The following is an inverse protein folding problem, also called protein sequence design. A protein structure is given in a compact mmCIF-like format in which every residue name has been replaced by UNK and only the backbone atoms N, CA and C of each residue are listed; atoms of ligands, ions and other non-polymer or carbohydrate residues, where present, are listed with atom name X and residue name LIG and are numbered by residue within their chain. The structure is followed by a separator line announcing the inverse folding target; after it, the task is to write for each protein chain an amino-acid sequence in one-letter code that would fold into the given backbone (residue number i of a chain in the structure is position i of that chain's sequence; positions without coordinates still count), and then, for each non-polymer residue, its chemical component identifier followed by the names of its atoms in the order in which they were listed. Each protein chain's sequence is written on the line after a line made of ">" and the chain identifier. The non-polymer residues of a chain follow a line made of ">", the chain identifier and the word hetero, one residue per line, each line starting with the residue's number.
data_IF_859914584805
#
_entry.id   IF_859914584805
#
_cell.length_a   1.000
_cell.length_b   1.000
_cell.length_c   1.000
_cell.angle_alpha   90.00
_cell.angle_beta   90.00
_cell.angle_gamma   90.00
#
_symmetry.space_group_name_H-M   'P 1'
#
loop_
_entity.id
_entity.type
_entity.pdbx_description
1 polymer ?
#
# COMPACT_ATOMS: atom_id res chain seq x y z
N UNK A 1 10.87 7.68 -41.54
CA UNK A 1 11.11 8.73 -40.27
C UNK A 1 9.34 9.07 -40.12
N UNK A 2 8.52 8.59 -39.01
CA UNK A 2 7.30 9.25 -38.71
C UNK A 2 7.08 9.29 -37.04
N UNK A 3 6.80 10.31 -36.88
CA UNK A 3 6.63 10.78 -35.62
C UNK A 3 5.76 10.63 -35.10
N UNK A 4 5.39 9.47 -34.11
CA UNK A 4 4.38 9.22 -33.02
C UNK A 4 4.05 10.02 -31.96
N UNK A 5 3.06 11.21 -32.31
CA UNK A 5 2.24 11.70 -30.81
C UNK A 5 1.73 11.30 -30.24
N UNK A 6 2.41 10.45 -28.97
CA UNK A 6 1.39 10.41 -27.84
C UNK A 6 0.51 11.18 -27.24
N UNK A 7 -0.51 11.49 -27.50
CA UNK A 7 -1.29 12.12 -26.41
C UNK A 7 -1.38 11.74 -25.33
N UNK A 8 -0.70 12.11 -23.66
CA UNK A 8 -0.70 12.21 -22.82
C UNK A 8 -2.00 12.74 -22.35
N UNK A 9 -2.93 12.25 -22.10
CA UNK A 9 -4.30 12.65 -21.09
C UNK A 9 -3.69 13.46 -20.35
N UNK A 10 -3.50 14.63 -19.67
CA UNK A 10 -3.21 14.76 -18.26
C UNK A 10 -4.43 14.80 -17.28
N UNK A 11 -4.13 14.28 -16.32
CA UNK A 11 -4.74 14.32 -15.10
C UNK A 11 -5.16 14.95 -14.66
N UNK A 12 -5.25 16.55 -14.58
CA UNK A 12 -5.76 17.64 -13.84
C UNK A 12 -6.73 17.51 -12.97
N UNK A 13 -6.13 16.87 -12.08
CA UNK A 13 -7.08 16.67 -10.74
C UNK A 13 -7.07 15.79 -9.16
N UNK A 14 -5.40 15.37 -9.02
CA UNK A 14 -5.34 14.58 -7.75
C UNK A 14 -4.15 15.58 -7.04
N UNK A 15 -5.38 16.49 -6.27
CA UNK A 15 -4.19 17.27 -5.53
C UNK A 15 -4.39 17.31 -4.22
N UNK A 16 -5.09 16.48 -3.45
CA UNK A 16 -5.64 15.72 -2.18
C UNK A 16 -5.42 14.95 -2.11
N UNK A 17 -3.98 14.53 -1.54
CA UNK A 17 -3.39 13.39 -1.25
C UNK A 17 -3.68 12.78 0.33
N UNK A 18 -5.01 12.63 0.47
CA UNK A 18 -5.15 11.73 1.93
C UNK A 18 -6.99 12.02 2.22
N UNK A 19 -7.22 12.23 1.08
CA UNK A 19 -9.28 12.41 1.40
C UNK A 19 -9.71 10.97 1.67
N UNK A 20 -9.00 9.88 0.76
CA UNK A 20 -9.70 8.73 0.67
C UNK A 20 -8.99 7.66 0.66
N UNK A 21 -9.79 6.26 1.02
CA UNK A 21 -9.40 5.14 1.28
C UNK A 21 -8.03 4.88 0.15
N UNK A 22 -8.66 4.87 -1.23
CA UNK A 22 -7.63 4.56 -2.69
C UNK A 22 -6.45 5.59 -2.30
N UNK A 23 -5.91 6.86 -1.66
CA UNK A 23 -5.28 7.61 -1.36
C UNK A 23 -4.25 6.65 -0.72
N UNK A 24 -4.04 5.79 0.21
CA UNK A 24 -3.72 5.08 1.10
C UNK A 24 -3.58 3.29 0.86
N UNK A 25 -4.42 2.85 -0.38
CA UNK A 25 -4.48 1.61 -0.85
C UNK A 25 -2.97 1.35 -1.85
N UNK A 26 -1.67 1.52 -1.31
CA UNK A 26 -0.60 1.28 -1.89
C UNK A 26 -0.30 -0.34 -2.23
N UNK A 27 -0.27 -0.55 -3.85
CA UNK A 27 0.45 -1.37 -3.68
C UNK A 27 1.81 -1.84 -3.60
N UNK A 28 2.12 -2.46 -2.40
CA UNK A 28 3.28 -3.73 -2.06
C UNK A 28 3.55 -4.42 -2.80
N UNK A 29 5.20 -4.52 -3.38
CA UNK A 29 5.76 -5.85 -4.86
C UNK A 29 7.19 -6.18 -3.48
N UNK A 30 7.42 -7.20 -3.48
CA UNK A 30 9.01 -7.46 -3.07
C UNK A 30 9.40 -8.62 -3.96
N UNK A 31 10.39 -8.28 -4.29
CA UNK A 31 11.24 -8.94 -5.21
C UNK A 31 13.47 -9.60 -4.73
N UNK A 32 13.26 -10.92 -4.85
CA UNK A 32 14.32 -11.64 -4.02
C UNK A 32 14.99 -11.93 -5.20
N UNK A 33 16.43 -12.34 -5.67
CA UNK A 33 16.88 -13.32 -6.46
C UNK A 33 16.45 -15.07 -6.72
N UNK A 34 16.59 -14.86 -5.14
CA UNK A 34 16.17 -16.69 -4.84
C UNK A 34 14.83 -16.88 -4.97
N UNK A 35 13.64 -16.13 -4.85
CA UNK A 35 12.47 -16.57 -4.73
C UNK A 35 12.28 -17.43 -6.34
N UNK A 36 11.46 -18.72 -6.29
CA UNK A 36 11.35 -19.39 -7.59
C UNK A 36 9.69 -19.83 -7.54
N UNK A 37 8.67 -18.64 -6.43
CA UNK A 37 7.43 -18.46 -6.59
C UNK A 37 7.07 -16.92 -6.41
N UNK A 38 5.88 -16.84 -6.91
CA UNK A 38 5.15 -15.50 -6.60
C UNK A 38 4.29 -16.08 -5.40
N UNK A 39 3.82 -15.39 -4.23
CA UNK A 39 3.32 -15.57 -3.04
C UNK A 39 2.63 -14.07 -3.20
N UNK A 40 0.65 -14.14 -3.49
CA UNK A 40 0.03 -13.27 -3.14
C UNK A 40 -0.62 -13.18 -1.92
N UNK A 41 0.07 -11.90 -1.47
CA UNK A 41 -0.83 -11.55 0.30
C UNK A 41 -2.12 -10.51 -0.04
N UNK A 42 -2.91 -10.83 0.56
CA UNK A 42 -4.02 -9.97 0.29
C UNK A 42 -4.81 -9.42 1.32
N UNK A 43 -3.95 -9.52 2.40
CA UNK A 43 -4.33 -9.34 3.60
C UNK A 43 -3.92 -7.54 3.96
N UNK A 44 -4.76 -6.50 3.96
CA UNK A 44 -4.01 -5.60 3.89
C UNK A 44 -3.22 -4.74 5.18
N UNK A 45 -2.40 -4.28 5.06
CA UNK A 45 -1.21 -4.06 6.34
C UNK A 45 -1.02 -2.77 6.33
N UNK A 46 -0.87 -1.83 7.89
CA UNK A 46 0.00 -0.57 7.48
C UNK A 46 1.02 -0.58 7.55
N UNK A 47 1.83 0.58 6.90
CA UNK A 47 3.11 0.92 6.57
C UNK A 47 3.69 1.15 7.95
N UNK A 48 2.91 1.62 8.84
CA UNK A 48 3.82 1.75 10.03
C UNK A 48 4.47 0.38 10.77
N UNK A 49 4.24 -0.84 10.12
CA UNK A 49 4.50 -1.99 9.89
C UNK A 49 5.99 -2.52 9.50
N UNK A 50 6.01 -1.59 8.07
CA UNK A 50 7.28 -2.16 7.35
C UNK A 50 8.44 -2.43 7.75
N UNK A 51 8.57 -1.61 8.82
CA UNK A 51 10.28 -1.72 9.54
C UNK A 51 10.51 -3.28 9.93
N UNK A 52 9.27 -3.90 10.75
CA UNK A 52 8.99 -5.03 11.27
C UNK A 52 9.53 -5.97 9.98
N UNK A 53 8.91 -6.28 9.12
CA UNK A 53 9.06 -7.15 7.91
C UNK A 53 10.03 -6.56 7.17
N UNK A 54 10.94 -5.47 6.92
CA UNK A 54 12.28 -5.08 6.35
C UNK A 54 13.60 -5.82 7.09
N UNK A 55 13.01 -5.91 8.79
CA UNK A 55 13.67 -6.50 9.54
C UNK A 55 13.87 -7.74 9.25
N UNK A 56 12.87 -8.66 9.77
CA UNK A 56 12.93 -10.21 9.13
C UNK A 56 13.76 -10.36 7.93
N UNK A 57 12.75 -9.92 7.04
CA UNK A 57 13.55 -10.11 5.21
C UNK A 57 15.00 -9.88 5.33
N UNK A 58 15.89 -8.81 6.71
CA UNK A 58 17.03 -8.81 6.10
C UNK A 58 18.23 -9.45 6.98
N UNK A 59 16.96 -10.23 7.99
CA UNK A 59 17.54 -11.13 8.56
C UNK A 59 17.92 -11.15 10.15
N UNK A 60 17.93 -9.49 10.21
CA UNK A 60 18.16 -8.87 11.16
C UNK A 60 17.39 -9.25 12.72
N UNK A 61 18.08 -9.49 13.61
CA UNK A 61 17.91 -10.14 15.22
C UNK A 61 17.92 -9.04 15.97
N UNK A 62 17.24 -8.11 15.90
CA UNK A 62 16.99 -7.30 17.25
C UNK A 62 15.65 -7.04 17.92
N UNK A 63 15.55 -7.14 18.99
CA UNK A 63 14.46 -7.35 19.98
C UNK A 63 13.62 -5.75 19.86
N UNK A 64 14.26 -4.87 19.29
CA UNK A 64 12.97 -3.63 19.10
C UNK A 64 12.56 -3.33 17.94
N UNK A 65 13.30 -4.45 17.02
CA UNK A 65 12.63 -4.54 15.83
C UNK A 65 12.02 -5.60 15.69
N UNK A 66 11.69 -6.42 15.96
CA UNK A 66 10.89 -7.51 16.14
C UNK A 66 9.27 -7.72 17.20
N UNK A 67 8.47 -7.42 16.10
CA UNK A 67 6.97 -6.82 16.16
C UNK A 67 6.50 -7.51 15.49
N UNK A 68 5.12 -7.21 14.85
CA UNK A 68 4.06 -8.21 14.09
C UNK A 68 4.62 -8.61 12.59
N UNK A 69 3.73 -9.71 12.30
CA UNK A 69 4.64 -10.48 10.81
C UNK A 69 3.84 -9.71 10.11
N UNK A 70 4.75 -9.04 8.83
CA UNK A 70 3.99 -7.90 7.99
C UNK A 70 3.69 -8.74 6.91
N UNK A 71 4.38 -10.10 6.79
CA UNK A 71 4.19 -10.46 5.06
C UNK A 71 2.95 -11.39 5.55
N UNK A 72 2.87 -12.10 6.58
CA UNK A 72 1.30 -13.19 7.20
C UNK A 72 0.49 -12.24 8.27
N UNK A 73 0.18 -11.08 8.20
CA UNK A 73 -0.65 -9.99 9.14
C UNK A 73 -1.72 -10.69 9.70
N UNK A 74 -1.93 -10.97 10.91
CA UNK A 74 -3.19 -11.19 11.52
C UNK A 74 -4.27 -10.00 10.82
N UNK A 75 -5.98 -10.08 10.90
CA UNK A 75 -6.55 -9.03 10.98
C UNK A 75 -6.68 -7.93 12.17
N UNK A 76 -6.24 -7.04 11.95
CA UNK A 76 -6.09 -5.56 12.60
C UNK A 76 -6.93 -4.69 12.00
N UNK A 77 -7.05 -3.69 12.90
CA UNK A 77 -7.76 -1.99 12.04
C UNK A 77 -6.26 -1.21 11.72
N UNK A 78 -6.89 -0.85 10.55
CA UNK A 78 -5.58 -0.02 10.21
C UNK A 78 -5.48 1.47 10.02
N UNK A 79 -4.84 1.99 10.97
CA UNK A 79 -4.31 3.44 10.81
C UNK A 79 -3.72 4.19 10.09
N UNK A 80 -3.87 4.96 9.82
CA UNK A 80 -3.27 6.20 8.39
C UNK A 80 -2.97 7.50 9.15
N UNK A 81 -2.11 8.28 8.56
CA UNK A 81 -1.83 9.59 8.58
C UNK A 81 -2.40 10.65 7.70
N UNK A 82 -3.84 11.45 7.73
CA UNK A 82 -4.23 12.47 6.93
C UNK A 82 -3.53 13.56 6.88
N UNK A 83 -2.36 13.85 7.34
CA UNK A 83 -1.42 15.16 7.40
C UNK A 83 -1.99 15.70 8.49
N UNK A 84 -2.99 15.29 9.51
CA UNK A 84 -3.33 16.05 10.86
C UNK A 84 -3.36 15.15 12.00
N UNK A 85 -4.23 14.11 11.59
CA UNK A 85 -4.41 13.05 12.86
C UNK A 85 -3.90 11.77 12.31
N UNK A 86 -4.25 10.67 12.95
CA UNK A 86 -3.98 9.48 12.78
C UNK A 86 -5.51 8.51 12.69
N UNK A 87 -5.98 8.19 11.92
CA UNK A 87 -7.29 8.40 11.78
C UNK A 87 -7.29 6.42 11.57
N UNK A 88 -9.02 6.20 11.54
CA UNK A 88 -8.66 4.68 11.10
C UNK A 88 -9.14 4.74 9.63
N UNK A 89 -8.36 3.92 8.54
CA UNK A 89 -8.54 4.06 7.17
C UNK A 89 -10.50 3.53 6.83
N UNK A 90 -11.42 2.89 7.69
CA UNK A 90 -12.85 2.65 7.45
C UNK A 90 -13.45 4.08 7.61
N UNK A 91 -13.07 5.25 8.70
CA UNK A 91 -13.23 6.49 8.83
C UNK A 91 -13.82 7.11 7.12
N UNK A 92 -12.87 7.15 6.40
CA UNK A 92 -12.54 7.89 5.23
C UNK A 92 -13.43 7.42 4.31
N UNK A 93 -13.91 8.39 3.21
CA UNK A 93 -14.67 8.05 2.22
C UNK A 93 -13.92 7.50 1.16
N UNK A 94 -14.86 6.10 0.70
CA UNK A 94 -14.22 6.00 -1.05
C UNK A 94 -13.81 7.17 -2.14
N UNK A 95 -13.08 6.86 -2.78
CA UNK A 95 -12.75 8.04 -3.92
C UNK A 95 -13.62 7.65 -5.23
N UNK A 96 -14.66 8.99 -5.43
CA UNK A 96 -15.95 8.86 -6.53
C UNK A 96 -14.91 8.27 -7.52
N UNK A 97 -13.92 7.67 -7.79
CA UNK A 97 -12.91 7.45 -9.02
C UNK A 97 -13.45 5.86 -9.02
N UNK A 98 -13.54 5.15 -7.79
CA UNK A 98 -13.37 3.57 -7.45
C UNK A 98 -14.51 3.15 -8.39
N UNK A 99 -13.54 1.94 -9.19
CA UNK A 99 -15.04 1.28 -9.64
C UNK A 99 -15.85 0.38 -8.89
N UNK A 100 -16.80 -0.27 -9.22
CA UNK A 100 -17.62 -0.90 -8.39
C UNK A 100 -17.26 -2.35 -8.32
N UNK A 101 -17.32 -3.40 -7.73
CA UNK A 101 -16.46 -4.59 -6.94
C UNK A 101 -16.64 -5.51 -8.24
N UNK A 102 -17.92 -5.90 -8.94
CA UNK A 102 -18.21 -6.35 -10.25
C UNK A 102 -17.70 -6.30 -11.57
N UNK A 103 -16.67 -5.22 -11.40
CA UNK A 103 -15.62 -5.20 -12.91
C UNK A 103 -14.51 -5.10 -12.73
N UNK A 104 -13.90 -5.30 -11.31
CA UNK A 104 -12.38 -5.79 -10.85
C UNK A 104 -11.52 -6.78 -11.04
#
# INVERSE_FOLDING_TARGET
>A
MGLLIMRILTAYHCIQNNLYKQDYEIPFIMFSSDSQKVEKIKTPQSAFNFVYGFADWMGIKEKHLQGVDFFHPEKQEIKVFDWNNVVNVKELADDPAKLPETVQ
#
